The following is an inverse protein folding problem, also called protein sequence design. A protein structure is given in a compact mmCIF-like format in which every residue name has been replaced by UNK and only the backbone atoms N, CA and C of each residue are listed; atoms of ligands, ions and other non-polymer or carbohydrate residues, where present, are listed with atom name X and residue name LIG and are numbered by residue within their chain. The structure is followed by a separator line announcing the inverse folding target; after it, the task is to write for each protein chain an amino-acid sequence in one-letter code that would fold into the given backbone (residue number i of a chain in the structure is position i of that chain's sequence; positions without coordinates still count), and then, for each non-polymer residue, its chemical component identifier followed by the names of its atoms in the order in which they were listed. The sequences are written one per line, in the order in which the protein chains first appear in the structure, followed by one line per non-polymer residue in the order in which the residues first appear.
data_IF_834634388148
#
_entry.id   IF_834634388148
#
_cell.length_a   1.000
_cell.length_b   1.000
_cell.length_c   1.000
_cell.angle_alpha   90.00
_cell.angle_beta   90.00
_cell.angle_gamma   90.00
#
_symmetry.space_group_name_H-M   'P 1'
#
loop_
_entity.id
_entity.type
_entity.pdbx_description
1 polymer ?
#
# COMPACT_ATOMS: atom_id res chain seq x y z
N UNK A 1 32.92 -0.81 21.33
CA UNK A 1 32.00 -1.76 21.99
C UNK A 1 30.70 -1.50 21.89
N UNK A 2 30.48 -3.12 21.49
CA UNK A 2 29.13 -3.38 21.19
C UNK A 2 28.00 -3.18 22.09
N UNK A 3 26.89 -2.75 21.59
CA UNK A 3 25.56 -2.43 22.43
C UNK A 3 25.24 -3.83 23.33
N UNK A 4 24.97 -3.81 24.51
CA UNK A 4 24.00 -4.99 25.96
C UNK A 4 22.57 -4.99 24.57
N UNK A 5 22.52 -6.09 24.03
CA UNK A 5 21.40 -6.59 23.21
C UNK A 5 20.60 -7.14 24.34
N UNK A 6 20.72 -7.50 25.46
CA UNK A 6 20.36 -8.65 26.39
C UNK A 6 18.76 -7.24 26.86
N UNK A 7 18.90 -6.23 26.83
CA UNK A 7 17.84 -5.14 26.87
C UNK A 7 16.99 -4.77 25.70
N UNK A 8 17.28 -5.39 24.90
CA UNK A 8 16.53 -5.33 23.68
C UNK A 8 15.55 -6.29 23.73
N UNK A 9 14.24 -5.95 23.26
CA UNK A 9 13.08 -7.47 23.21
C UNK A 9 13.53 -8.41 22.11
N UNK A 10 13.63 -9.67 21.99
CA UNK A 10 13.84 -10.50 21.20
C UNK A 10 13.63 -10.47 20.06
N UNK A 11 11.93 -10.22 19.89
CA UNK A 11 11.46 -9.39 18.51
C UNK A 11 12.16 -8.57 17.63
N UNK A 12 12.66 -7.93 17.93
CA UNK A 12 13.68 -6.90 17.05
C UNK A 12 15.20 -7.34 17.15
N UNK A 13 15.62 -8.72 17.76
CA UNK A 13 16.77 -8.96 17.34
C UNK A 13 17.23 -9.81 15.68
N UNK A 14 16.28 -10.42 14.86
CA UNK A 14 16.07 -10.89 13.55
C UNK A 14 16.67 -9.35 12.76
N UNK A 15 17.31 -9.89 11.61
CA UNK A 15 16.95 -9.01 10.18
C UNK A 15 15.48 -8.89 9.65
N UNK A 16 15.29 -7.68 9.62
CA UNK A 16 14.12 -7.29 8.88
C UNK A 16 14.44 -6.92 7.31
N UNK A 17 12.89 -7.56 6.83
CA UNK A 17 13.16 -7.00 5.36
C UNK A 17 12.60 -5.79 4.94
N UNK A 18 13.54 -4.95 4.51
CA UNK A 18 13.06 -3.63 4.15
C UNK A 18 13.43 -3.31 2.56
N UNK A 19 12.89 -3.18 1.31
CA UNK A 19 12.92 -2.85 0.32
C UNK A 19 12.99 -1.26 0.35
N UNK A 20 13.01 -0.32 1.18
CA UNK A 20 13.29 1.58 1.51
C UNK A 20 15.15 0.93 1.44
N UNK A 21 15.64 0.26 2.24
CA UNK A 21 16.90 0.11 2.40
C UNK A 21 17.89 -0.31 1.35
N UNK A 22 17.47 -1.59 0.60
CA UNK A 22 18.22 -2.16 -0.01
C UNK A 22 18.04 -1.62 -1.74
N UNK A 23 17.37 -0.64 -2.16
CA UNK A 23 17.04 -0.15 -3.03
C UNK A 23 18.21 0.39 -3.65
N UNK A 24 18.52 0.38 -4.75
CA UNK A 24 20.28 0.92 -5.34
C UNK A 24 19.76 2.33 -5.68
N UNK A 25 20.75 3.20 -5.36
CA UNK A 25 20.11 4.51 -6.36
C UNK A 25 19.91 4.66 -7.61
N UNK A 26 19.09 5.28 -8.47
CA UNK A 26 19.36 5.02 -9.88
C UNK A 26 19.99 6.25 -9.90
N UNK A 27 20.79 6.29 -10.98
CA UNK A 27 21.75 7.14 -11.91
C UNK A 27 21.00 8.32 -12.68
N UNK A 28 21.55 9.10 -13.17
CA UNK A 28 21.01 9.91 -14.12
C UNK A 28 20.16 9.64 -15.58
N UNK A 29 20.71 7.98 -15.96
CA UNK A 29 20.15 7.64 -17.30
C UNK A 29 18.95 6.15 -17.01
N UNK A 30 18.96 5.97 -15.78
CA UNK A 30 18.51 4.97 -15.25
C UNK A 30 16.97 5.11 -14.97
N UNK A 31 15.85 4.41 -15.45
CA UNK A 31 14.82 4.43 -15.67
C UNK A 31 13.62 3.81 -14.07
N UNK A 32 14.10 4.79 -13.45
CA UNK A 32 13.14 4.23 -11.67
C UNK A 32 11.92 3.89 -11.73
N UNK A 33 12.08 2.67 -12.02
CA UNK A 33 10.38 2.22 -11.87
C UNK A 33 10.47 1.25 -10.57
N UNK A 34 11.35 1.63 -8.90
CA UNK A 34 11.35 1.03 -8.01
C UNK A 34 10.29 1.35 -6.78
N UNK A 35 10.24 2.93 -6.58
CA UNK A 35 9.56 3.14 -5.47
C UNK A 35 7.70 3.36 -6.28
N UNK A 36 6.70 2.41 -5.56
CA UNK A 36 5.32 2.59 -5.93
C UNK A 36 4.93 4.09 -6.22
N UNK A 37 4.84 5.36 -6.60
CA UNK A 37 4.80 6.47 -6.58
C UNK A 37 3.84 6.78 -7.67
N UNK A 38 3.06 7.71 -7.70
CA UNK A 38 2.39 8.23 -9.04
C UNK A 38 3.54 9.13 -10.28
N UNK A 39 4.17 8.33 -11.08
CA UNK A 39 5.02 8.20 -12.08
C UNK A 39 4.72 9.59 -12.52
N UNK A 40 3.37 10.81 -12.78
CA UNK A 40 3.10 11.31 -12.86
C UNK A 40 3.12 13.18 -12.24
N UNK A 41 3.84 12.82 -11.01
CA UNK A 41 3.88 13.05 -10.05
C UNK A 41 2.25 14.03 -8.91
N UNK A 42 2.81 14.85 -8.21
CA UNK A 42 1.55 15.44 -7.66
C UNK A 42 1.20 16.69 -8.82
N UNK A 43 -0.43 16.71 -8.31
CA UNK A 43 -1.42 17.81 -8.96
C UNK A 43 -0.79 19.21 -8.70
N UNK A 44 -0.80 20.23 -10.01
CA UNK A 44 -0.46 21.78 -10.02
C UNK A 44 -1.29 22.60 -8.82
N UNK A 45 -2.07 22.42 -8.41
CA UNK A 45 -2.67 22.87 -7.60
C UNK A 45 -1.64 22.69 -6.07
N UNK A 46 -1.29 21.63 -5.97
CA UNK A 46 -0.04 21.40 -4.73
C UNK A 46 0.68 22.78 -4.42
N UNK A 47 1.22 23.38 -5.65
CA UNK A 47 2.62 24.29 -6.10
C UNK A 47 1.79 25.84 -5.37
N UNK A 48 0.42 25.82 -5.49
CA UNK A 48 -0.46 27.17 -5.38
C UNK A 48 -0.58 27.26 -3.96
N UNK A 49 -1.15 25.91 -3.15
CA UNK A 49 -1.25 25.23 -1.67
C UNK A 49 0.02 25.87 -0.85
N UNK A 50 1.16 25.95 -1.93
CA UNK A 50 2.56 25.58 -0.74
C UNK A 50 2.98 27.37 -0.95
N UNK A 51 2.61 27.80 -1.87
CA UNK A 51 3.10 29.38 -2.00
C UNK A 51 2.17 30.28 -1.23
N UNK A 52 0.62 29.53 -0.97
CA UNK A 52 -0.22 30.04 -0.54
C UNK A 52 0.08 30.40 1.00
N UNK A 53 1.04 29.03 1.97
CA UNK A 53 0.19 28.55 3.04
C UNK A 53 0.84 29.65 4.06
N UNK A 54 0.09 29.95 5.26
CA UNK A 54 0.59 31.14 5.76
C UNK A 54 1.76 30.14 7.12
N UNK A 55 2.58 30.20 7.26
CA UNK A 55 3.84 30.02 8.04
C UNK A 55 3.91 30.11 9.77
N UNK A 56 3.05 30.83 9.16
CA UNK A 56 2.64 31.34 11.13
C UNK A 56 1.87 29.93 11.80
N UNK A 57 0.95 29.42 10.70
CA UNK A 57 0.26 27.89 11.38
C UNK A 57 1.35 27.30 11.93
N UNK A 58 2.71 26.85 11.40
CA UNK A 58 3.66 26.42 11.67
C UNK A 58 4.14 26.51 14.03
N UNK A 59 3.72 27.52 14.17
CA UNK A 59 4.23 28.16 15.58
C UNK A 59 3.72 27.32 16.71
N UNK A 60 2.95 26.64 15.96
CA UNK A 60 1.82 26.21 17.20
C UNK A 60 1.75 24.84 16.96
N UNK A 61 1.22 23.95 17.96
CA UNK A 61 0.71 22.14 17.45
C UNK A 61 -0.15 22.43 16.56
N UNK A 62 -0.63 21.35 15.75
CA UNK A 62 -1.79 21.04 14.69
C UNK A 62 -2.66 21.10 15.49
N UNK A 63 -3.82 22.12 15.32
CA UNK A 63 -5.37 21.63 15.61
C UNK A 63 -6.57 21.68 14.90
N UNK A 64 -6.18 22.14 13.16
CA UNK A 64 -6.56 22.10 12.49
C UNK A 64 -7.48 20.99 12.03
N UNK A 65 -9.05 20.67 11.72
CA UNK A 65 -9.81 20.12 11.75
C UNK A 65 -10.13 19.95 9.61
N UNK A 66 -9.20 20.90 9.02
CA UNK A 66 -9.40 20.88 7.84
C UNK A 66 -9.36 19.71 7.02
N UNK A 67 -8.58 18.82 7.51
CA UNK A 67 -7.77 18.05 6.43
C UNK A 67 -9.23 16.37 7.01
N UNK A 68 -9.73 16.43 8.22
CA UNK A 68 -10.41 15.63 8.36
C UNK A 68 -11.80 15.62 7.79
N UNK A 69 -12.16 17.07 7.52
CA UNK A 69 -13.55 17.57 7.33
C UNK A 69 -13.95 17.20 5.74
N UNK A 70 -12.06 17.34 4.90
CA UNK A 70 -11.89 17.21 3.58
C UNK A 70 -12.45 16.04 3.30
N UNK A 71 -11.99 14.70 3.81
CA UNK A 71 -12.01 13.35 3.75
C UNK A 71 -13.47 13.24 4.15
N UNK A 72 -14.34 13.73 4.91
CA UNK A 72 -15.78 13.54 5.26
C UNK A 72 -16.47 13.62 4.27
N UNK A 73 -15.89 15.07 3.72
CA UNK A 73 -17.15 15.51 2.01
C UNK A 73 -16.32 15.20 0.92
N UNK A 74 -15.59 14.43 1.10
CA UNK A 74 -14.72 13.48 -0.20
C UNK A 74 -15.40 12.30 -0.03
N UNK A 75 -15.65 11.80 0.62
CA UNK A 75 -17.09 10.59 0.64
C UNK A 75 -18.07 10.59 1.12
N UNK A 76 -18.62 11.25 1.18
CA UNK A 76 -20.07 12.02 0.92
C UNK A 76 -21.32 11.73 0.53
N UNK A 77 -20.99 11.61 -1.05
CA UNK A 77 -21.55 10.46 -2.26
C UNK A 77 -21.80 9.18 -2.06
N UNK A 78 -20.44 8.94 -1.37
CA UNK A 78 -20.25 7.17 -1.50
C UNK A 78 -20.43 6.75 -0.28
N UNK A 79 -20.70 7.24 0.93
CA UNK A 79 -20.49 6.61 2.22
C UNK A 79 -20.65 7.80 3.21
N UNK A 80 -21.95 7.11 4.34
CA UNK A 80 -21.76 7.64 5.31
C UNK A 80 -21.02 7.57 6.37
N UNK A 81 -19.89 8.97 6.49
CA UNK A 81 -18.94 9.23 7.13
C UNK A 81 -18.93 10.64 7.88
N UNK A 82 -18.69 10.44 9.52
CA UNK A 82 -18.81 11.56 10.40
C UNK A 82 -17.59 11.44 10.72
N UNK A 83 -16.86 13.03 11.11
CA UNK A 83 -15.69 13.25 11.17
C UNK A 83 -14.84 12.10 12.66
N UNK A 84 -15.90 11.64 13.45
CA UNK A 84 -15.07 10.66 14.42
C UNK A 84 -15.29 9.38 14.05
N UNK A 85 -15.63 8.75 12.94
CA UNK A 85 -15.19 7.90 11.90
C UNK A 85 -13.83 7.71 11.19
N UNK A 86 -13.05 9.15 11.00
CA UNK A 86 -11.98 9.29 10.62
C UNK A 86 -10.71 9.75 11.69
N UNK A 87 -9.61 9.34 11.54
CA UNK A 87 -8.41 9.09 11.93
C UNK A 87 -7.17 9.67 10.77
N UNK A 88 -6.75 10.56 11.26
CA UNK A 88 -5.81 11.23 10.29
C UNK A 88 -4.38 10.69 10.66
N UNK A 89 -3.36 10.53 9.48
CA UNK A 89 -2.28 9.63 10.07
C UNK A 89 -0.97 10.33 9.44
N UNK A 90 0.51 9.75 9.54
CA UNK A 90 1.35 10.28 8.95
C UNK A 90 1.69 9.55 7.76
N UNK A 91 1.19 9.47 6.89
CA UNK A 91 0.91 8.20 5.85
C UNK A 91 -0.01 6.91 6.27
N UNK A 92 0.06 6.15 5.38
CA UNK A 92 -0.52 4.75 5.91
C UNK A 92 0.05 3.69 6.24
N UNK A 93 1.81 3.78 6.63
CA UNK A 93 2.90 2.81 7.64
C UNK A 93 2.46 3.50 8.46
N UNK A 94 2.23 4.76 8.78
CA UNK A 94 1.96 5.20 10.76
C UNK A 94 0.49 4.37 10.93
N UNK A 95 -0.47 4.55 10.31
CA UNK A 95 -1.95 3.63 10.53
C UNK A 95 -1.89 2.17 10.53
N UNK A 96 -1.01 1.87 10.09
CA UNK A 96 -0.72 0.37 10.04
C UNK A 96 0.06 -0.10 10.87
N UNK A 97 0.86 0.61 11.59
CA UNK A 97 1.65 0.47 12.87
C UNK A 97 0.78 1.22 14.15
N UNK A 98 -0.25 2.11 13.60
CA UNK A 98 -1.15 2.05 15.20
C UNK A 98 -2.34 0.87 15.11
N UNK A 99 -2.46 0.78 14.03
CA UNK A 99 -3.41 -0.70 13.97
C UNK A 99 -2.78 -2.01 14.79
N UNK A 100 -1.59 -2.26 14.18
CA UNK A 100 -0.78 -3.43 14.87
C UNK A 100 -0.43 -3.33 16.63
N UNK A 101 -0.31 -1.63 16.74
CA UNK A 101 -0.39 -1.91 18.09
C UNK A 101 -1.63 -1.55 18.91
N UNK A 102 -2.73 -1.48 18.04
CA UNK A 102 -4.20 -2.11 19.18
C UNK A 102 -4.52 -3.26 19.25
N UNK A 103 -4.05 -4.21 17.76
CA UNK A 103 -4.39 -5.74 18.13
C UNK A 103 -3.07 -6.45 18.83
N UNK A 104 -2.19 -5.72 18.85
CA UNK A 104 -0.69 -6.69 19.28
C UNK A 104 -0.95 -7.36 20.73
N UNK A 105 -0.65 -8.41 20.59
CA UNK A 105 -0.68 -9.11 22.25
C UNK A 105 -0.32 -10.37 21.85
N UNK A 106 0.75 -10.84 23.03
CA UNK A 106 1.59 -11.76 22.72
C UNK A 106 0.94 -13.55 22.46
N UNK A 107 1.34 -13.99 21.32
CA UNK A 107 0.78 -14.96 20.68
C UNK A 107 -0.65 -14.60 20.12
N UNK A 108 -1.18 -13.25 19.73
CA UNK A 108 -2.11 -13.07 18.80
C UNK A 108 -1.76 -13.29 17.13
N UNK A 109 -2.84 -13.34 16.42
CA UNK A 109 -2.89 -13.73 15.20
C UNK A 109 -3.13 -13.26 14.11
N UNK A 110 -2.50 -12.77 13.44
CA UNK A 110 -2.73 -12.19 11.42
C UNK A 110 -2.52 -12.91 10.97
N UNK A 111 -3.69 -13.04 9.53
CA UNK A 111 -3.98 -13.88 8.95
C UNK A 111 -3.97 -12.53 7.17
N UNK A 112 -3.29 -13.31 6.43
CA UNK A 112 -2.99 -12.36 5.12
C UNK A 112 -2.70 -13.17 4.26
N UNK A 113 -2.93 -12.57 3.11
CA UNK A 113 -2.07 -13.30 1.33
C UNK A 113 -0.88 -12.56 1.65
N UNK A 114 -0.23 -13.84 0.73
CA UNK A 114 1.66 -13.40 0.44
C UNK A 114 1.60 -14.33 -0.97
N UNK A 115 2.44 -13.29 -1.34
CA UNK A 115 3.00 -12.06 -1.12
C UNK A 115 1.69 -10.64 -0.83
N UNK A 116 2.55 -9.99 0.05
CA UNK A 116 1.63 -8.77 0.74
C UNK A 116 2.84 -7.89 0.99
N UNK A 117 2.38 -6.65 1.47
CA UNK A 117 3.13 -5.54 1.97
C UNK A 117 4.26 -5.48 2.80
N UNK A 118 5.45 -6.13 2.84
CA UNK A 118 5.99 -6.16 3.37
C UNK A 118 6.40 -5.44 5.12
N UNK A 119 6.02 -4.35 5.10
CA UNK A 119 6.01 -3.89 6.06
C UNK A 119 5.65 -4.12 7.24
N UNK A 120 4.00 -4.53 6.59
CA UNK A 120 3.06 -5.03 7.73
C UNK A 120 3.10 -6.54 8.32
N UNK A 121 3.60 -7.25 7.41
CA UNK A 121 3.64 -8.78 8.27
C UNK A 121 5.18 -8.41 9.06
N UNK A 122 6.57 -7.99 8.83
CA UNK A 122 7.46 -7.55 9.47
C UNK A 122 7.32 -7.11 11.17
N UNK A 123 6.27 -5.38 10.58
CA UNK A 123 6.11 -4.76 12.17
C UNK A 123 4.71 -5.78 12.90
N UNK A 124 4.00 -6.91 12.16
CA UNK A 124 3.63 -7.61 13.15
C UNK A 124 4.00 -8.68 14.00
N UNK A 125 5.16 -9.22 12.86
CA UNK A 125 6.60 -9.99 14.10
C UNK A 125 6.88 -9.14 14.77
N UNK A 126 7.70 -7.64 14.79
CA UNK A 126 8.42 -7.09 15.50
C UNK A 126 7.45 -7.14 16.94
N UNK A 127 6.10 -6.96 17.17
CA UNK A 127 4.87 -6.79 17.55
C UNK A 127 4.68 -8.62 18.12
N UNK A 128 5.38 -9.36 18.55
CA UNK A 128 5.37 -10.88 18.56
C UNK A 128 3.81 -11.12 18.57
N UNK A 129 2.99 -10.67 17.39
CA UNK A 129 1.97 -11.79 16.42
C UNK A 129 2.53 -12.95 16.03
N UNK A 130 1.67 -13.57 15.63
CA UNK A 130 1.88 -14.77 14.57
C UNK A 130 1.18 -14.61 13.22
N UNK A 131 2.17 -14.56 12.32
CA UNK A 131 1.87 -14.47 11.02
C UNK A 131 1.07 -15.82 10.19
N UNK A 132 0.27 -15.54 10.01
CA UNK A 132 -0.13 -16.74 9.33
C UNK A 132 -0.64 -15.99 7.30
N UNK A 133 0.41 -16.58 6.80
CA UNK A 133 0.32 -16.09 5.58
C UNK A 133 -0.51 -17.36 4.07
N UNK A 134 -1.31 -16.42 3.44
CA UNK A 134 -2.29 -17.30 2.56
C UNK A 134 -0.86 -17.31 1.58
N UNK A 135 -0.70 -18.18 1.08
CA UNK A 135 0.30 -18.38 -0.08
C UNK A 135 -0.22 -18.35 -1.17
N UNK A 136 -0.51 -17.52 -2.47
CA UNK A 136 -0.43 -17.40 -3.77
C UNK A 136 0.30 -18.36 -4.73
N UNK A 137 0.00 -18.97 -4.97
CA UNK A 137 0.77 -19.71 -5.68
C UNK A 137 1.07 -19.30 -7.21
N UNK A 138 2.16 -19.36 -7.88
CA UNK A 138 2.87 -19.09 -9.18
C UNK A 138 2.32 -20.29 -10.08
N UNK A 139 1.57 -21.20 -10.00
CA UNK A 139 0.68 -22.06 -10.99
C UNK A 139 -0.08 -21.38 -10.71
N UNK A 140 -1.23 -20.70 -10.21
CA UNK A 140 -2.49 -19.92 -10.58
C UNK A 140 -1.70 -17.96 -11.21
N UNK A 141 -0.87 -18.40 -11.62
CA UNK A 141 -0.26 -16.99 -11.59
C UNK A 141 -0.22 -15.80 -10.26
N UNK A 142 -0.31 -15.79 -9.33
CA UNK A 142 -0.44 -15.51 -7.58
C UNK A 142 -1.57 -14.92 -7.59
N UNK A 143 -2.58 -15.42 -8.76
CA UNK A 143 -3.99 -15.06 -8.12
C UNK A 143 -4.72 -15.14 -6.55
N UNK A 144 -5.21 -13.94 -5.98
CA UNK A 144 -5.67 -14.15 -4.82
C UNK A 144 -6.66 -14.97 -4.46
N UNK A 145 -6.55 -16.09 -3.45
CA UNK A 145 -7.59 -17.24 -3.41
C UNK A 145 -8.56 -16.81 -1.78
N UNK A 146 -8.85 -16.04 -2.33
CA UNK A 146 -10.65 -15.77 -1.33
C UNK A 146 -11.32 -16.97 -0.40
N UNK A 147 -11.24 -18.10 -1.15
CA UNK A 147 -12.04 -18.99 -0.11
C UNK A 147 -10.93 -19.53 0.72
N UNK A 148 -9.61 -19.56 -0.06
CA UNK A 148 -8.31 -20.02 0.78
C UNK A 148 -7.64 -19.06 2.96
N UNK A 149 -8.26 -17.69 1.86
CA UNK A 149 -8.42 -16.99 2.74
C UNK A 149 -9.47 -16.95 3.96
N UNK A 150 -10.83 -17.05 3.60
CA UNK A 150 -11.71 -17.27 4.42
C UNK A 150 -11.41 -18.31 5.19
N UNK A 151 -10.96 -19.44 4.84
CA UNK A 151 -11.02 -20.42 5.33
C UNK A 151 -9.44 -20.80 6.69
N UNK A 152 -8.52 -19.52 6.26
CA UNK A 152 -7.36 -19.79 7.15
C UNK A 152 -8.22 -18.64 8.40
N UNK A 153 -9.62 -17.92 8.65
CA UNK A 153 -9.84 -17.35 9.50
C UNK A 153 -10.28 -17.42 10.75
N UNK A 154 -9.97 -17.79 12.09
CA UNK A 154 -10.53 -18.32 12.65
C UNK A 154 -10.97 -17.48 13.81
N UNK A 155 -11.55 -18.43 15.35
CA UNK A 155 -11.89 -16.96 16.52
C UNK A 155 -10.46 -16.80 17.31
N UNK A 156 -9.16 -17.08 16.76
CA UNK A 156 -8.46 -16.80 17.47
C UNK A 156 -7.14 -15.28 16.54
N UNK A 157 -7.82 -14.97 15.74
CA UNK A 157 -7.52 -14.65 14.86
C UNK A 157 -7.71 -13.00 15.36
N UNK A 158 -6.74 -12.08 15.56
CA UNK A 158 -7.29 -10.75 16.17
C UNK A 158 -7.44 -9.75 14.82
N UNK A 159 -6.76 -10.17 13.47
CA UNK A 159 -7.64 -9.25 12.39
C UNK A 159 -6.31 -9.91 11.26
N UNK A 160 -7.66 -9.75 10.17
CA UNK A 160 -7.14 -10.36 8.62
C UNK A 160 -6.33 -8.60 8.11
N UNK A 161 -5.90 -9.06 7.30
CA UNK A 161 -4.89 -7.46 6.40
C UNK A 161 -5.15 -8.19 4.89
N UNK A 162 -5.30 -7.30 3.66
CA UNK A 162 -5.61 -6.76 2.92
C UNK A 162 -4.94 -5.76 2.36
N UNK A 163 -4.21 -5.58 1.45
CA UNK A 163 -3.46 -4.36 0.75
C UNK A 163 -4.51 -4.83 -0.68
N UNK A 164 -5.41 -3.30 -0.93
CA UNK A 164 -6.26 -3.86 -2.01
C UNK A 164 -6.43 -2.51 -2.87
N UNK A 165 -5.72 -2.16 -3.96
CA UNK A 165 -4.91 -3.31 -4.48
C UNK A 165 -3.50 -4.04 -4.05
N UNK A 166 -3.38 -5.15 -4.50
CA UNK A 166 -2.53 -5.84 -3.62
C UNK A 166 -1.04 -5.18 -4.03
N UNK A 167 0.17 -5.07 -2.95
CA UNK A 167 1.44 -4.74 -3.24
C UNK A 167 2.63 -6.03 -3.04
N UNK A 168 3.10 -6.53 -4.03
CA UNK A 168 3.64 -6.21 -4.97
C UNK A 168 2.90 -6.34 -6.52
N UNK A 169 1.89 -7.21 -6.43
CA UNK A 169 1.30 -7.92 -7.38
C UNK A 169 0.41 -6.67 -8.36
N UNK A 170 -0.38 -5.83 -7.94
CA UNK A 170 -1.42 -4.98 -8.37
C UNK A 170 -2.71 -5.13 -8.55
N UNK A 171 -2.92 -6.64 -8.00
CA UNK A 171 -4.22 -7.28 -8.29
C UNK A 171 -5.39 -6.34 -7.05
N UNK A 172 -6.61 -6.82 -7.53
CA UNK A 172 -7.50 -5.48 -7.33
C UNK A 172 -8.79 -6.84 -6.94
N UNK A 173 -9.24 -7.17 -5.57
CA UNK A 173 -10.33 -7.53 -4.68
C UNK A 173 -11.89 -7.20 -5.06
N UNK A 174 -12.62 -7.72 -6.51
CA UNK A 174 -13.78 -6.89 -5.90
C UNK A 174 -14.73 -6.64 -5.03
N UNK A 175 -15.59 -5.44 -4.71
CA UNK A 175 -16.21 -5.45 -3.66
C UNK A 175 -17.29 -6.48 -3.13
N UNK A 176 -17.14 -7.76 -3.77
CA UNK A 176 -18.45 -8.57 -3.85
C UNK A 176 -16.89 -9.69 -3.02
N UNK A 177 -16.29 -9.98 -3.32
CA UNK A 177 -14.98 -10.61 -2.55
C UNK A 177 -14.48 -10.31 -1.62
N UNK A 178 -13.98 -9.18 -1.34
CA UNK A 178 -13.77 -8.47 0.20
C UNK A 178 -15.05 -8.47 0.63
N UNK A 179 -16.81 -8.09 0.18
CA UNK A 179 -17.80 -8.60 1.51
C UNK A 179 -17.81 -10.13 1.65
N UNK A 180 -17.39 -11.09 1.04
CA UNK A 180 -17.40 -12.70 1.66
C UNK A 180 -15.87 -12.73 2.47
N UNK A 181 -14.98 -11.87 2.86
CA UNK A 181 -14.00 -11.77 3.29
C UNK A 181 -14.63 -10.93 4.88
N UNK A 182 -15.23 -9.89 4.42
CA UNK A 182 -15.61 -9.16 5.88
C UNK A 182 -16.98 -10.08 6.40
N UNK A 183 -17.83 -10.50 5.60
CA UNK A 183 -18.84 -11.79 6.67
C UNK A 183 -18.06 -12.00 7.03
N UNK A 184 -17.06 -12.67 7.06
CA UNK A 184 -16.41 -14.25 7.67
C UNK A 184 -15.96 -13.49 8.37
N UNK A 185 -15.43 -12.07 8.60
CA UNK A 185 -14.77 -11.20 9.92
C UNK A 185 -15.69 -11.20 11.06
N UNK A 186 -16.70 -10.51 10.67
CA UNK A 186 -17.86 -9.94 11.62
C UNK A 186 -18.42 -11.17 12.00
N UNK A 187 -18.51 -12.54 11.35
CA UNK A 187 -19.31 -13.78 12.05
C UNK A 187 -18.38 -14.01 13.56
N UNK A 188 -17.16 -14.07 13.13
CA UNK A 188 -15.89 -13.83 14.21
C UNK A 188 -15.38 -13.13 15.25
N UNK A 189 -15.85 -11.74 14.79
CA UNK A 189 -15.49 -10.59 15.61
C UNK A 189 -13.89 -10.20 15.58
N UNK A 190 -13.66 -10.27 14.25
CA UNK A 190 -12.40 -10.32 13.60
C UNK A 190 -12.23 -8.90 13.20
N UNK A 191 -11.43 -8.34 13.14
CA UNK A 191 -11.23 -7.57 12.44
C UNK A 191 -10.52 -7.44 11.11
N UNK A 192 -10.91 -6.41 9.96
CA UNK A 192 -10.03 -6.44 8.77
C UNK A 192 -9.74 -5.27 8.18
N UNK A 193 -8.30 -5.30 8.05
CA UNK A 193 -7.70 -3.78 7.80
C UNK A 193 -7.64 -3.84 6.19
N UNK A 194 -8.07 -3.45 5.75
CA UNK A 194 -7.96 -2.57 4.12
C UNK A 194 -6.99 -2.26 3.95
N UNK A 195 -6.33 -2.21 3.42
CA UNK A 195 -5.26 -1.17 3.06
C UNK A 195 -5.06 -0.82 1.32
N UNK A 196 -5.78 0.19 1.24
CA UNK A 196 -6.02 0.87 0.13
C UNK A 196 -4.95 2.30 -0.49
N UNK A 197 -3.91 1.83 -0.34
CA UNK A 197 -2.80 2.65 -0.74
C UNK A 197 -2.41 3.21 -2.49
N UNK A 198 -3.08 1.84 -3.14
CA UNK A 198 -3.06 2.11 -4.47
C UNK A 198 -4.75 2.55 -5.19
N UNK A 199 -6.04 2.44 -4.20
CA UNK A 199 -7.14 2.16 -4.32
C UNK A 199 -7.10 4.12 -5.25
N UNK A 200 -6.73 4.65 -5.29
CA UNK A 200 -7.23 6.10 -5.60
C UNK A 200 -6.70 5.90 -7.55
N UNK A 201 -6.20 4.58 -7.63
CA UNK A 201 -5.89 4.46 -9.13
C UNK A 201 -7.00 3.93 -9.54
N UNK A 202 -8.18 3.24 -9.17
CA UNK A 202 -9.17 2.57 -9.40
C UNK A 202 -10.61 3.61 -8.69
N UNK A 203 -11.41 3.58 -9.81
CA UNK A 203 -12.80 4.15 -9.08
C UNK A 203 -13.20 4.28 -7.51
N UNK A 204 -13.69 5.25 -7.02
CA UNK A 204 -14.16 5.38 -5.78
C UNK A 204 -15.14 4.45 -5.02
N UNK A 205 -15.91 3.94 -6.56
CA UNK A 205 -17.03 3.10 -6.27
C UNK A 205 -16.68 1.70 -6.01
N UNK A 206 -15.59 1.33 -5.89
CA UNK A 206 -14.60 -0.09 -5.91
C UNK A 206 -13.62 0.00 -4.56
N UNK A 207 -13.80 1.08 -3.72
CA UNK A 207 -13.18 1.02 -2.20
C UNK A 207 -13.72 0.84 -1.15
N UNK A 208 -13.59 -0.38 -0.70
CA UNK A 208 -13.73 -0.83 0.87
C UNK A 208 -14.62 0.12 1.44
N UNK A 209 -13.92 1.25 1.46
CA UNK A 209 -14.83 2.20 2.12
C UNK A 209 -16.40 2.45 1.96
N UNK A 210 -16.62 2.24 0.63
CA UNK A 210 -18.32 1.92 0.19
C UNK A 210 -19.24 0.98 1.33
N UNK A 211 -18.25 -0.16 1.71
CA UNK A 211 -18.45 -1.47 2.82
C UNK A 211 -18.57 -1.12 4.11
N UNK A 212 -18.25 -0.17 4.40
CA UNK A 212 -17.85 0.52 6.03
C UNK A 212 -19.24 0.29 6.48
N UNK A 213 -20.42 0.89 5.76
CA UNK A 213 -21.96 0.80 6.81
C UNK A 213 -22.18 -0.06 6.83
N UNK A 214 -21.70 -1.81 6.46
CA UNK A 214 -22.27 -2.73 6.86
C UNK A 214 -21.16 -3.56 7.65
N UNK A 215 -20.15 -3.46 7.45
CA UNK A 215 -19.34 -3.98 8.69
C UNK A 215 -18.52 -3.45 9.53
N UNK A 216 -18.68 -3.72 11.14
CA UNK A 216 -18.62 -2.72 11.62
C UNK A 216 -16.83 -3.13 12.35
N UNK A 217 -16.65 -4.27 11.66
CA UNK A 217 -15.55 -4.84 12.45
C UNK A 217 -14.29 -4.48 11.00
N UNK A 218 -14.39 -3.09 9.93
CA UNK A 218 -13.81 -3.02 9.01
C UNK A 218 -13.10 -1.83 9.14
N UNK A 219 -11.79 -1.65 8.94
CA UNK A 219 -11.20 -0.28 8.86
C UNK A 219 -10.29 -0.13 7.04
N UNK A 220 -10.43 0.69 6.97
CA UNK A 220 -9.69 0.97 5.46
C UNK A 220 -8.77 2.34 5.91
N UNK A 221 -7.37 1.97 5.41
CA UNK A 221 -6.45 2.78 5.69
C UNK A 221 -6.22 3.31 3.81
N UNK A 222 -5.81 4.88 4.05
CA UNK A 222 -5.60 5.70 3.04
C UNK A 222 -4.52 6.33 3.02
N UNK A 223 -3.67 6.69 1.78
CA UNK A 223 -2.72 7.85 1.81
C UNK A 223 -2.62 8.61 0.85
N UNK A 224 -1.81 9.75 0.81
CA UNK A 224 -1.94 10.72 -0.07
C UNK A 224 -0.44 10.36 -0.94
N UNK A 225 0.04 9.07 -0.43
CA UNK A 225 1.63 8.80 -1.23
C UNK A 225 1.46 8.16 -2.68
N UNK A 226 0.66 7.51 -2.79
CA UNK A 226 0.88 7.06 -3.86
C UNK A 226 -0.07 8.07 -5.81
N UNK A 227 -1.41 7.60 -5.30
CA UNK A 227 -2.13 8.42 -6.30
C UNK A 227 -1.99 10.02 -6.42
N UNK A 228 -1.93 10.36 -5.29
CA UNK A 228 -2.20 11.98 -5.17
C UNK A 228 -0.31 12.07 -5.30
N UNK A 229 0.38 11.19 -5.26
CA UNK A 229 2.14 11.96 -5.95
C UNK A 229 2.31 12.53 -4.63
N UNK A 230 2.15 12.20 -3.45
CA UNK A 230 2.21 13.51 -2.25
C UNK A 230 3.28 12.15 -1.10
N UNK A 231 4.36 11.75 -1.48
CA UNK A 231 4.76 10.28 -0.62
C UNK A 231 5.05 11.23 0.41
N UNK A 232 6.14 12.65 -0.11
CA UNK A 232 7.02 13.46 0.93
C UNK A 232 6.03 14.14 1.63
N UNK A 233 4.95 14.26 1.46
CA UNK A 233 4.16 15.22 2.40
C UNK A 233 3.57 14.67 3.76
N UNK A 234 3.84 12.97 3.60
CA UNK A 234 3.04 12.06 4.47
C UNK A 234 2.10 12.29 5.35
N UNK A 235 1.27 11.92 4.36
CA UNK A 235 -0.58 11.82 4.97
C UNK A 235 -1.37 10.96 4.84
N UNK A 236 -2.08 10.49 5.14
CA UNK A 236 -2.93 9.37 5.28
C UNK A 236 -4.02 9.45 6.40
N UNK A 237 -4.95 8.54 6.21
CA UNK A 237 -6.37 8.63 7.32
C UNK A 237 -6.90 7.55 7.22
N UNK A 238 -7.41 6.73 8.15
CA UNK A 238 -8.50 5.48 8.51
C UNK A 238 -9.38 5.83 8.57
N UNK A 239 -10.41 5.07 7.96
CA UNK A 239 -11.64 5.14 8.39
C UNK A 239 -12.27 3.97 8.74
N UNK A 240 -13.20 4.11 10.21
CA UNK A 240 -13.50 2.48 10.56
C UNK A 240 -14.70 3.04 11.34
N UNK A 241 -15.32 2.38 12.82
CA UNK A 241 -16.12 2.69 13.31
C UNK A 241 -16.22 3.32 14.62
N UNK A 242 -17.04 4.41 15.40
CA UNK A 242 -16.42 5.05 16.30
C UNK A 242 -15.63 4.83 17.35
N UNK A 243 -15.98 3.66 17.44
CA UNK A 243 -15.62 2.88 19.09
C UNK A 243 -14.42 2.34 19.26
N UNK A 244 -13.71 2.10 17.72
CA UNK A 244 -12.85 1.71 17.86
C UNK A 244 -11.36 3.03 17.37
N UNK A 245 -12.26 3.77 16.77
CA UNK A 245 -11.45 5.42 16.74
C UNK A 245 -10.94 5.42 18.30
N UNK A 246 -11.95 5.70 19.36
CA UNK A 246 -11.20 5.71 20.70
C UNK A 246 -9.93 5.22 21.09
N UNK A 247 -9.65 3.77 20.96
CA UNK A 247 -8.59 2.63 21.06
C UNK A 247 -7.65 3.27 20.33
N UNK A 248 -7.71 3.64 19.20
CA UNK A 248 -6.77 4.20 18.14
C UNK A 248 -5.90 5.53 18.99
N UNK A 249 -7.05 6.41 19.15
CA UNK A 249 -6.53 7.37 19.55
C UNK A 249 -5.28 7.32 20.91
N UNK A 250 -6.09 6.16 21.67
CA UNK A 250 -4.81 5.90 22.90
C UNK A 250 -3.61 5.58 22.64
N UNK A 251 -3.21 4.76 21.14
CA UNK A 251 -2.19 4.82 20.65
C UNK A 251 -1.28 5.57 19.91
N UNK A 252 -2.25 6.34 19.91
CA UNK A 252 -1.76 7.59 18.57
C UNK A 252 -0.88 8.48 19.46
N UNK A 253 0.22 9.10 18.66
CA UNK A 253 0.73 10.28 18.92
C UNK A 253 0.50 11.57 18.99
N UNK A 254 0.36 12.62 20.38
CA UNK A 254 -0.49 13.83 19.94
C UNK A 254 -0.22 14.30 18.75
N UNK A 255 -1.08 14.81 18.23
CA UNK A 255 -0.81 16.28 17.14
C UNK A 255 -0.18 15.50 15.96
N UNK A 256 -0.55 14.54 15.52
CA UNK A 256 -0.07 13.36 14.07
C UNK A 256 -0.57 14.61 13.28
N UNK A 257 0.12 14.51 12.17
CA UNK A 257 0.64 15.13 10.98
C UNK A 257 0.52 16.74 10.85
N UNK A 258 1.63 17.39 10.49
CA UNK A 258 1.66 18.38 10.36
C UNK A 258 0.75 19.77 9.62
N UNK A 259 0.82 21.09 9.94
CA UNK A 259 0.02 21.70 9.14
C UNK A 259 -0.20 21.94 7.58
N UNK A 260 1.51 22.23 7.48
CA UNK A 260 1.80 21.61 5.96
C UNK A 260 0.86 20.63 5.40
N UNK A 261 0.91 19.44 5.97
CA UNK A 261 0.11 18.27 5.22
C UNK A 261 -1.80 18.52 5.58
N UNK A 262 -1.76 18.98 6.47
CA UNK A 262 -3.55 19.29 6.81
C UNK A 262 -3.61 20.06 5.39
N UNK A 263 -3.25 21.23 5.24
CA UNK A 263 -3.67 22.34 4.38
C UNK A 263 -3.70 21.47 3.02
N UNK A 264 -2.47 20.66 2.69
CA UNK A 264 -1.96 20.07 1.36
C UNK A 264 -3.57 19.28 0.95
N UNK A 265 -3.61 18.30 2.24
CA UNK A 265 -4.69 17.05 2.25
C UNK A 265 -6.14 17.58 1.90
N UNK A 266 -6.06 18.99 2.52
CA UNK A 266 -7.65 19.36 2.05
C UNK A 266 -7.86 19.97 1.15
N UNK A 267 -7.15 21.31 0.63
CA UNK A 267 -7.23 21.41 -0.64
C UNK A 267 -7.52 20.33 -1.84
N UNK A 268 -6.46 19.47 -1.74
CA UNK A 268 -6.67 18.56 -3.11
C UNK A 268 -7.89 17.64 -3.07
N UNK A 269 -8.53 17.58 -1.91
CA UNK A 269 -9.37 16.82 -1.24
C UNK A 269 -10.66 17.44 -2.00
N UNK A 270 -10.98 18.86 -1.73
CA UNK A 270 -11.33 20.03 -1.96
C UNK A 270 -11.84 20.28 -3.32
N UNK A 271 -10.27 19.94 -4.20
CA UNK A 271 -10.80 20.54 -5.77
C UNK A 271 -11.06 19.34 -6.62
N UNK A 272 -11.32 18.09 -5.80
CA UNK A 272 -11.38 16.67 -6.96
C UNK A 272 -11.04 16.21 -7.72
N UNK A 273 -9.06 16.31 -7.06
CA UNK A 273 -8.58 15.38 -7.87
C UNK A 273 -8.66 14.24 -7.93
N UNK A 274 -8.50 13.75 -9.54
CA UNK A 274 -8.70 12.22 -9.94
C UNK A 274 -7.49 11.45 -10.39
N UNK A 275 -6.66 10.82 -9.23
CA UNK A 275 -5.70 9.95 -9.95
C UNK A 275 -5.83 8.82 -10.89
N UNK A 276 -7.49 8.42 -10.54
CA UNK A 276 -7.65 7.29 -11.80
C UNK A 276 -7.63 7.91 -12.72
N UNK A 277 -7.70 8.83 -13.48
CA UNK A 277 -7.01 9.19 -14.54
C UNK A 277 -6.20 8.96 -15.84
N UNK A 278 -5.14 8.28 -15.21
CA UNK A 278 -3.47 7.59 -15.44
C UNK A 278 -4.09 6.34 -16.04
N UNK A 279 -5.49 5.43 -15.49
CA UNK A 279 -5.58 4.60 -15.59
C UNK A 279 -5.06 3.13 -17.18
N UNK A 280 -5.63 4.41 -17.82
CA UNK A 280 -5.51 4.12 -19.68
C UNK A 280 -4.01 3.68 -19.89
N UNK A 281 -3.34 4.60 -19.27
CA UNK A 281 -2.00 4.85 -19.64
C UNK A 281 -1.37 3.59 -18.92
N UNK A 282 -1.59 3.29 -17.78
CA UNK A 282 -1.02 1.95 -17.21
C UNK A 282 -1.39 0.72 -17.73
N UNK A 283 -2.58 0.71 -18.70
CA UNK A 283 -3.02 -0.65 -19.09
C UNK A 283 -2.57 -0.58 -20.69
N UNK A 284 -2.04 0.42 -21.26
CA UNK A 284 -1.91 0.61 -22.60
C UNK A 284 -0.14 -0.35 -22.35
N UNK A 285 0.94 0.79 -21.20
CA UNK A 285 1.86 0.24 -20.83
C UNK A 285 2.37 -1.46 -20.44
N UNK A 286 1.44 -1.86 -19.50
CA UNK A 286 1.20 -3.18 -19.21
C UNK A 286 1.00 -4.41 -20.32
N UNK A 287 0.04 -3.70 -21.06
CA UNK A 287 -0.10 -4.49 -22.72
C UNK A 287 0.85 -4.57 -23.13
N UNK A 288 1.82 -4.04 -23.75
CA UNK A 288 3.11 -3.45 -24.06
C UNK A 288 4.28 -4.39 -23.23
N UNK A 289 3.81 -4.75 -21.94
CA UNK A 289 5.02 -5.09 -21.31
C UNK A 289 4.50 -6.31 -21.16
N UNK A 290 3.56 -6.89 -21.32
CA UNK A 290 3.37 -8.54 -21.61
C UNK A 290 4.20 -8.93 -22.53
N UNK A 291 3.95 -8.51 -23.86
CA UNK A 291 4.27 -8.58 -25.27
C UNK A 291 5.97 -8.87 -25.67
N UNK A 292 6.42 -7.88 -24.33
CA UNK A 292 7.96 -7.92 -24.34
C UNK A 292 8.71 -8.74 -23.47
N UNK A 293 8.06 -9.43 -22.43
CA UNK A 293 8.06 -10.65 -21.37
C UNK A 293 8.62 -11.71 -22.46
N UNK A 294 8.15 -12.14 -23.61
CA UNK A 294 8.52 -12.82 -24.57
C UNK A 294 8.32 -14.85 -23.27
N UNK A 295 9.07 -15.56 -24.07
CA UNK A 295 9.11 -16.58 -22.98
C UNK A 295 10.18 -16.59 -21.62
N UNK A 296 10.37 -15.73 -21.53
CA UNK A 296 11.28 -15.79 -19.97
C UNK A 296 10.96 -15.05 -19.16
N UNK A 297 10.08 -14.01 -19.10
CA UNK A 297 9.52 -13.34 -17.92
C UNK A 297 7.89 -13.30 -18.31
N UNK A 298 7.11 -13.68 -16.77
CA UNK A 298 5.83 -13.73 -16.73
C UNK A 298 5.24 -12.79 -16.00
N UNK A 299 4.33 -12.12 -16.11
CA UNK A 299 3.49 -11.01 -15.21
C UNK A 299 2.55 -11.50 -14.69
N UNK A 300 2.37 -11.64 -13.52
CA UNK A 300 1.77 -11.88 -12.65
C UNK A 300 0.18 -12.01 -12.69
N UNK A 301 -1.03 -12.12 -12.21
CA UNK A 301 -2.31 -11.86 -11.84
C UNK A 301 -2.36 -10.06 -11.60
N UNK A 302 -2.60 -9.04 -12.23
CA UNK A 302 -3.02 -7.84 -12.23
C UNK A 302 -3.78 -6.96 -12.64
N UNK A 303 -4.48 -5.74 -11.58
CA UNK A 303 -5.26 -4.96 -12.54
C UNK A 303 -4.81 -3.78 -13.36
N UNK A 304 -5.16 -4.20 -14.53
CA UNK A 304 -4.27 -3.03 -15.43
C UNK A 304 -3.98 -1.26 -15.38
N UNK A 305 -5.21 -1.15 -14.19
CA UNK A 305 -5.82 0.25 -13.97
C UNK A 305 -4.56 0.82 -13.24
N UNK A 306 -3.67 -0.21 -12.26
CA UNK A 306 -2.84 -0.11 -11.20
C UNK A 306 -1.50 -0.08 -11.98
N UNK A 307 -1.00 1.27 -10.86
CA UNK A 307 0.73 1.03 -11.45
C UNK A 307 1.97 0.71 -10.61
N UNK A 308 1.71 -0.57 -10.79
CA UNK A 308 2.29 -1.88 -10.21
C UNK A 308 2.08 -3.15 -10.82
N UNK A 309 3.15 -3.79 -11.01
CA UNK A 309 3.02 -5.29 -11.37
C UNK A 309 4.21 -6.27 -10.73
N UNK A 310 4.06 -7.50 -10.62
CA UNK A 310 4.90 -8.65 -10.42
C UNK A 310 5.37 -9.11 -11.89
N UNK A 311 6.71 -9.29 -11.75
CA UNK A 311 7.37 -10.08 -12.78
C UNK A 311 7.89 -10.81 -11.98
N UNK A 312 7.73 -12.29 -13.21
CA UNK A 312 9.19 -13.24 -12.73
C UNK A 312 9.98 -13.99 -13.96
N UNK A 313 10.92 -13.99 -13.56
CA UNK A 313 11.97 -14.86 -14.35
C UNK A 313 11.66 -15.99 -14.29
N UNK A 314 11.64 -16.85 -15.68
CA UNK A 314 11.54 -18.71 -15.20
C UNK A 314 12.30 -19.31 -14.96
N UNK A 315 13.58 -19.36 -14.88
CA UNK A 315 14.82 -19.35 -14.20
C UNK A 315 14.97 -18.98 -12.56
N UNK A 316 14.91 -20.06 -12.00
CA UNK A 316 14.58 -19.20 -9.97
C UNK A 316 16.27 -18.98 -9.73
N UNK A 317 17.23 -19.31 -10.69
CA UNK A 317 18.76 -18.79 -10.31
C UNK A 317 19.00 -17.57 -10.79
N UNK A 318 17.90 -16.56 -11.72
CA UNK A 318 18.70 -15.50 -12.30
C UNK A 318 17.83 -14.43 -11.13
N UNK A 319 19.05 -13.09 -11.21
CA UNK A 319 18.78 -12.59 -10.23
C UNK A 319 17.80 -11.38 -11.17
N UNK A 320 16.91 -11.09 -11.31
CA UNK A 320 16.34 -10.52 -12.02
C UNK A 320 16.27 -8.76 -11.82
N UNK A 321 16.42 -8.52 -10.80
CA UNK A 321 16.86 -6.91 -10.55
C UNK A 321 17.75 -6.42 -11.18
N UNK A 322 18.62 -7.12 -10.29
CA UNK A 322 20.27 -7.18 -11.47
C UNK A 322 20.46 -7.00 -13.39
N UNK A 323 19.85 -8.41 -13.44
CA UNK A 323 19.69 -7.99 -15.03
C UNK A 323 18.79 -6.97 -15.52
N UNK A 324 17.92 -6.35 -14.95
CA UNK A 324 17.45 -5.20 -15.55
C UNK A 324 17.73 -3.63 -14.96
N UNK A 325 18.88 -4.09 -13.94
CA UNK A 325 19.68 -2.81 -13.74
C UNK A 325 20.75 -2.90 -14.68
N UNK A 326 21.41 -3.85 -15.14
CA UNK A 326 22.33 -3.88 -16.44
C UNK A 326 21.64 -3.24 -17.69
N UNK A 327 20.29 -3.15 -17.61
CA UNK A 327 19.66 -2.48 -18.95
C UNK A 327 18.54 -0.94 -18.50
N UNK A 328 19.70 -0.54 -17.45
CA UNK A 328 19.03 0.56 -16.98
C UNK A 328 17.60 0.87 -16.30
N UNK A 329 17.23 -0.42 -15.70
CA UNK A 329 15.89 -0.01 -15.17
C UNK A 329 16.22 -0.53 -13.52
N UNK A 330 15.98 0.42 -12.67
CA UNK A 330 15.99 0.07 -11.26
C UNK A 330 14.20 -0.28 -10.98
N UNK A 331 14.24 -1.53 -10.37
CA UNK A 331 13.06 -2.43 -9.78
C UNK A 331 12.91 -2.16 -8.42
N UNK A 332 12.32 -3.12 -7.68
CA UNK A 332 12.47 -3.47 -6.41
C UNK A 332 12.56 -5.01 -6.45
N UNK A 333 13.63 -5.58 -5.52
CA UNK A 333 14.05 -6.87 -5.76
C UNK A 333 12.60 -7.89 -5.15
N UNK A 334 12.34 -9.24 -5.63
CA UNK A 334 11.14 -10.24 -5.11
C UNK A 334 11.28 -10.52 -3.62
N UNK A 335 12.78 -10.70 -3.54
CA UNK A 335 13.24 -11.20 -2.15
C UNK A 335 12.77 -10.18 -1.21
N UNK A 336 12.26 -8.80 -1.47
CA UNK A 336 11.56 -7.70 -0.20
C UNK A 336 10.39 -8.67 -0.04
N UNK A 337 9.64 -9.21 -0.55
CA UNK A 337 8.41 -9.97 -0.49
C UNK A 337 8.33 -11.43 -0.52
N UNK A 338 7.90 -11.79 1.21
CA UNK A 338 7.65 -13.42 1.28
C UNK A 338 6.66 -13.81 0.56
N UNK A 339 6.80 -15.17 0.10
CA UNK A 339 7.93 -16.05 0.20
C UNK A 339 8.71 -15.90 -1.26
N UNK A 340 8.20 -14.86 -2.13
CA UNK A 340 9.58 -14.56 -3.83
C UNK A 340 10.89 -14.91 -3.32
N UNK A 341 11.36 -15.06 -4.45
CA UNK A 341 12.84 -15.14 -4.60
C UNK A 341 13.03 -13.84 -5.03
N UNK A 342 14.95 -13.97 -5.91
CA UNK A 342 15.28 -13.10 -6.44
C UNK A 342 15.25 -12.72 -7.82
N UNK A 343 14.19 -14.13 -8.45
CA UNK A 343 13.90 -14.20 -9.98
C UNK A 343 12.68 -13.42 -10.23
N UNK A 344 12.18 -12.69 -8.86
CA UNK A 344 10.96 -12.06 -8.82
C UNK A 344 11.10 -10.53 -9.19
N UNK A 345 10.46 -9.54 -9.18
CA UNK A 345 10.86 -8.15 -9.00
C UNK A 345 8.93 -7.49 -8.97
N UNK A 346 9.19 -6.55 -8.01
CA UNK A 346 8.20 -5.34 -8.44
C UNK A 346 8.58 -4.16 -9.56
N UNK A 347 7.61 -3.91 -10.20
CA UNK A 347 8.20 -3.17 -11.09
C UNK A 347 6.98 -1.60 -10.98
N UNK A 348 6.96 -0.54 -10.96
CA UNK A 348 6.58 0.15 -11.52
C UNK A 348 5.85 0.56 -12.44
N UNK A 349 5.30 0.92 -12.78
CA UNK A 349 4.45 0.99 -14.73
C UNK A 349 5.23 2.69 -14.62
N UNK A 350 5.92 3.49 -15.45
CA UNK A 350 6.69 4.74 -15.38
C UNK A 350 5.72 5.11 -16.24
N UNK A 351 5.68 6.63 -16.85
CA UNK A 351 4.63 7.33 -17.39
C UNK A 351 4.78 6.70 -18.47
N UNK A 352 3.37 7.51 -19.62
CA UNK A 352 3.66 6.80 -20.94
C UNK A 352 4.81 7.25 -21.70
N UNK A 353 5.09 8.72 -21.79
CA UNK A 353 6.56 9.07 -22.54
C UNK A 353 7.45 8.38 -22.49
N UNK A 354 7.95 7.32 -21.11
CA UNK A 354 9.01 6.68 -20.38
C UNK A 354 8.70 5.35 -21.24
N UNK A 355 7.89 5.05 -21.38
CA UNK A 355 6.97 3.28 -21.94
C UNK A 355 7.86 2.87 -23.00
N UNK A 356 8.53 3.37 -24.18
CA UNK A 356 9.51 3.34 -25.01
C UNK A 356 10.89 2.68 -24.42
N UNK A 357 11.50 3.44 -23.47
CA UNK A 357 12.48 2.90 -22.68
C UNK A 357 12.01 1.56 -21.99
N UNK A 358 11.43 1.27 -20.88
CA UNK A 358 10.84 0.68 -20.44
C UNK A 358 11.12 -1.12 -21.31
N UNK A 359 9.93 -0.94 -22.50
CA UNK A 359 9.86 -1.95 -23.28
C UNK A 359 11.24 -2.05 -24.16
N UNK A 360 11.97 -1.83 -24.20
CA UNK A 360 13.53 -1.77 -24.78
C UNK A 360 14.09 -2.56 -23.97
N UNK A 361 14.36 -2.02 -22.77
CA UNK A 361 15.22 -3.03 -22.06
C UNK A 361 14.33 -3.84 -21.28
N UNK A 362 13.32 -4.21 -21.21
CA UNK A 362 13.08 -5.60 -21.02
C UNK A 362 12.94 -6.79 -21.95
N UNK A 363 13.01 -6.05 -23.54
CA UNK A 363 12.99 -6.90 -24.60
C UNK A 363 15.06 -7.04 -24.67
N UNK A 364 15.70 -6.12 -24.28
CA UNK A 364 17.13 -6.38 -24.05
C UNK A 364 17.15 -7.87 -23.18
N UNK A 365 16.30 -7.42 -22.06
CA UNK A 365 16.96 -8.73 -20.72
C UNK A 365 16.57 -9.90 -21.20
N UNK A 366 15.52 -10.15 -22.07
CA UNK A 366 14.79 -11.38 -22.42
C UNK A 366 15.47 -12.17 -23.77
N UNK A 367 16.41 -11.80 -24.40
CA UNK A 367 17.16 -12.27 -25.13
C UNK A 367 18.52 -12.70 -25.02
#
# INVERSE_FOLDING_TARGET
MGIDKTKIRDELLPEVRSYADNTPLADKDTLDCSLGINPYGFPDVVIDIVHSFDVNRLYQYPHSDEAQEAVVKYWQDYAFIEPENVVMTDGSISALNLLVNVFAKPGAEAVMFMPTFTDMVEYSRMMGMKVHGVANSSEDNFKEDVDRLISAITKDTSFVYIDNPNNPTGQVLSNEELGRILSRCEELSVYAIVDEAYADFIPREESAVMLGPKYNHMISVRTFSKGFGLAGARAGYIITNKELVKYIKKVSNPYMMNEMSRAITAAILNYDVQPVEHGTDFTIIKGALRDACGDKLIMAETDDRVPICLLRHIDEDVDLQRLLINENILTCSGSEFEPLGKNFVRLRVPKISEAGKLIQSIKKAVL
#
